data_IF_443896227908
#
_entry.id   IF_443896227908
#
_cell.length_a   1.000
_cell.length_b   1.000
_cell.length_c   1.000
_cell.angle_alpha   90.00
_cell.angle_beta   90.00
_cell.angle_gamma   90.00
#
_symmetry.space_group_name_H-M   'P 1'
#
loop_
_entity.id
_entity.type
_entity.pdbx_description
1 polymer ?
#
# COMPACT_ATOMS: atom_id res chain seq x y z
N UNK A 1 -11.66 -15.36 32.62
CA UNK A 1 -10.09 -14.34 32.47
C UNK A 1 -10.01 -14.19 30.93
N UNK A 2 -10.14 -13.04 30.65
CA UNK A 2 -9.40 -12.70 29.13
C UNK A 2 -8.55 -13.32 28.76
N UNK A 3 -7.93 -14.46 28.54
CA UNK A 3 -6.82 -14.93 27.72
C UNK A 3 -6.17 -14.06 27.06
N UNK A 4 -4.43 -13.99 27.05
CA UNK A 4 -4.03 -12.78 26.78
C UNK A 4 -4.03 -12.91 25.63
N UNK A 5 -3.91 -11.92 24.55
CA UNK A 5 -3.65 -11.50 22.75
C UNK A 5 -2.83 -12.68 22.05
N UNK A 6 -1.45 -13.00 23.22
CA UNK A 6 -0.55 -13.72 22.57
C UNK A 6 -0.87 -15.25 22.46
N UNK A 7 -1.94 -15.73 23.61
CA UNK A 7 -2.52 -17.20 23.89
C UNK A 7 -3.40 -17.38 23.47
N UNK A 8 -4.22 -16.15 22.36
CA UNK A 8 -5.71 -16.77 21.70
C UNK A 8 -5.61 -16.81 20.53
N UNK A 9 -4.72 -17.05 19.65
CA UNK A 9 -4.09 -17.33 18.47
C UNK A 9 -2.86 -17.99 18.14
N UNK A 10 -2.79 -18.46 16.89
CA UNK A 10 -1.47 -18.98 16.29
C UNK A 10 0.07 -17.84 16.27
N UNK A 11 0.39 -17.02 17.37
CA UNK A 11 1.63 -15.97 17.06
C UNK A 11 2.38 -16.38 16.28
N UNK A 12 3.25 -17.74 15.55
CA UNK A 12 4.04 -17.95 14.90
C UNK A 12 3.68 -17.71 13.40
N UNK A 13 2.33 -17.72 12.83
CA UNK A 13 1.74 -17.53 12.14
C UNK A 13 1.40 -16.19 11.55
N UNK A 14 1.19 -15.27 13.17
CA UNK A 14 1.26 -14.06 12.54
C UNK A 14 2.02 -13.07 12.49
N UNK A 15 3.30 -13.34 13.32
CA UNK A 15 4.41 -12.66 13.07
C UNK A 15 5.27 -13.39 11.43
N UNK A 16 4.83 -14.43 11.13
CA UNK A 16 5.63 -15.34 9.33
C UNK A 16 4.75 -14.05 8.38
N UNK A 17 3.49 -14.27 8.55
CA UNK A 17 2.59 -13.22 7.50
C UNK A 17 3.24 -12.06 7.55
N UNK A 18 3.74 -11.80 9.16
CA UNK A 18 3.78 -9.92 8.78
C UNK A 18 5.18 -9.55 8.31
N UNK A 19 6.31 -10.73 8.21
CA UNK A 19 6.99 -11.01 7.99
C UNK A 19 7.10 -10.84 6.35
N UNK A 20 6.38 -12.28 5.91
CA UNK A 20 6.26 -12.39 4.70
C UNK A 20 5.50 -10.76 3.77
N UNK A 21 4.83 -10.09 4.45
CA UNK A 21 4.21 -8.96 4.07
C UNK A 21 4.94 -8.11 3.60
N UNK A 22 6.05 -7.75 5.07
CA UNK A 22 6.50 -6.97 5.06
C UNK A 22 7.94 -6.41 4.07
N UNK A 23 8.40 -7.60 3.71
CA UNK A 23 9.59 -8.20 2.65
C UNK A 23 9.25 -8.07 1.08
N UNK A 24 7.74 -8.69 1.45
CA UNK A 24 7.14 -9.21 -0.06
C UNK A 24 6.59 -6.92 -0.41
N UNK A 25 6.47 -6.04 0.64
CA UNK A 25 6.11 -4.61 0.18
C UNK A 25 7.14 -3.82 -0.47
N UNK A 26 8.44 -4.29 0.05
CA UNK A 26 10.00 -4.09 0.07
C UNK A 26 10.30 -4.10 -1.21
N UNK A 27 10.15 -5.15 -1.93
CA UNK A 27 10.21 -5.43 -3.31
C UNK A 27 9.42 -4.81 -4.57
N UNK A 28 7.93 -4.79 -3.75
CA UNK A 28 7.22 -4.31 -4.59
C UNK A 28 7.18 -2.89 -4.74
N UNK A 29 7.31 -1.97 -4.48
CA UNK A 29 7.68 -0.76 -4.83
C UNK A 29 9.43 -0.05 -4.61
N UNK A 30 10.42 -1.62 -5.14
CA UNK A 30 11.63 -1.26 -5.59
C UNK A 30 12.39 -0.09 -6.42
N UNK A 31 11.22 -1.01 -7.56
CA UNK A 31 11.77 0.07 -8.59
C UNK A 31 11.68 1.66 -8.40
N UNK A 32 10.82 2.19 -7.28
CA UNK A 32 10.55 3.58 -6.88
C UNK A 32 11.76 4.09 -6.31
N UNK A 33 12.57 3.31 -5.30
CA UNK A 33 14.30 3.68 -5.06
C UNK A 33 15.18 3.90 -6.25
N UNK A 34 15.06 2.88 -7.28
CA UNK A 34 16.13 2.27 -8.05
C UNK A 34 15.73 3.32 -9.69
N UNK A 35 14.72 4.27 -9.43
CA UNK A 35 14.30 4.70 -10.47
C UNK A 35 15.20 5.84 -11.32
N UNK A 36 16.03 6.39 -10.32
CA UNK A 36 16.94 7.53 -10.69
C UNK A 36 17.94 7.03 -11.35
N UNK A 37 18.72 5.80 -10.74
CA UNK A 37 19.62 5.01 -11.93
C UNK A 37 19.23 4.16 -13.09
N UNK A 38 18.18 3.48 -12.80
CA UNK A 38 17.40 3.02 -13.70
C UNK A 38 17.26 3.77 -15.16
N UNK A 39 16.59 5.19 -14.98
CA UNK A 39 16.53 5.93 -15.77
C UNK A 39 17.73 6.74 -16.34
N UNK A 40 18.53 7.11 -15.63
CA UNK A 40 19.79 7.09 -16.39
C UNK A 40 20.57 6.56 -17.78
N UNK A 41 20.14 5.01 -17.13
CA UNK A 41 20.95 4.07 -17.57
C UNK A 41 19.84 3.49 -18.86
N UNK A 42 18.89 3.22 -18.60
CA UNK A 42 18.34 3.06 -19.26
C UNK A 42 17.32 4.58 -20.43
N UNK A 43 18.06 5.64 -20.78
CA UNK A 43 17.42 6.91 -21.05
C UNK A 43 15.56 7.28 -20.74
N UNK A 44 15.57 7.47 -20.01
CA UNK A 44 13.82 7.00 -19.69
C UNK A 44 13.57 8.40 -19.62
N UNK A 45 12.45 8.57 -20.41
CA UNK A 45 11.50 10.10 -20.51
C UNK A 45 10.68 9.82 -18.80
N UNK A 46 10.28 11.22 -18.74
CA UNK A 46 9.50 11.63 -17.20
C UNK A 46 8.32 10.42 -16.95
N UNK A 47 7.53 10.75 -18.68
CA UNK A 47 6.73 9.78 -18.13
C UNK A 47 7.04 8.33 -18.33
N UNK A 48 8.16 7.96 -18.86
CA UNK A 48 8.31 6.39 -18.64
C UNK A 48 8.54 6.17 -17.40
N UNK A 49 9.40 6.72 -16.56
CA UNK A 49 9.82 6.92 -15.44
C UNK A 49 8.93 6.71 -14.28
N UNK A 50 7.33 7.70 -14.26
CA UNK A 50 6.20 7.04 -13.69
C UNK A 50 5.30 6.48 -14.00
N UNK A 51 5.71 5.51 -15.21
CA UNK A 51 4.73 4.29 -15.81
C UNK A 51 5.87 3.14 -15.03
N UNK A 52 6.73 3.60 -15.11
CA UNK A 52 7.99 1.94 -14.60
C UNK A 52 7.54 2.12 -12.98
N UNK A 53 7.97 3.08 -12.17
CA UNK A 53 7.67 3.29 -11.11
C UNK A 53 5.99 2.72 -10.41
N UNK A 54 4.60 3.23 -11.65
CA UNK A 54 3.25 2.88 -11.19
C UNK A 54 2.94 1.22 -11.78
N UNK A 55 3.71 0.75 -12.90
CA UNK A 55 3.27 -0.32 -12.87
C UNK A 55 3.59 -1.96 -11.74
N UNK A 56 4.02 -2.15 -11.05
CA UNK A 56 4.26 -2.94 -9.83
C UNK A 56 2.85 -2.79 -9.22
N UNK A 57 2.59 -1.14 -9.02
CA UNK A 57 1.27 -0.62 -8.13
C UNK A 57 -0.36 -1.41 -8.87
N UNK A 58 0.13 -0.97 -10.36
CA UNK A 58 -0.92 -1.19 -10.93
C UNK A 58 -1.50 -2.97 -10.99
N UNK A 59 -0.70 -3.66 -11.11
CA UNK A 59 -0.18 -5.18 -11.50
C UNK A 59 -0.64 -5.66 -9.63
N UNK A 60 -0.03 -5.29 -8.75
CA UNK A 60 -0.43 -5.58 -7.55
C UNK A 60 -1.92 -5.04 -7.01
N UNK A 61 -2.46 -4.02 -7.80
CA UNK A 61 -3.85 -4.13 -7.31
C UNK A 61 -4.89 -5.03 -7.80
N UNK A 62 -4.60 -5.16 -9.19
CA UNK A 62 -5.16 -6.33 -10.01
C UNK A 62 -5.06 -7.80 -9.35
N UNK A 63 -3.94 -8.18 -8.82
CA UNK A 63 -3.38 -9.55 -8.76
C UNK A 63 -4.40 -9.26 -6.73
N UNK A 64 -4.54 -8.61 -5.97
CA UNK A 64 -4.99 -8.70 -5.03
C UNK A 64 -6.11 -9.22 -5.28
N UNK A 65 -7.20 -8.93 -5.71
CA UNK A 65 -8.80 -10.45 -6.41
C UNK A 65 -8.22 -11.40 -6.74
N UNK A 66 -7.01 -11.74 -7.79
CA UNK A 66 -6.57 -13.12 -8.05
C UNK A 66 -5.94 -13.73 -6.58
N UNK A 67 -5.05 -13.40 -6.25
CA UNK A 67 -4.77 -13.76 -5.24
C UNK A 67 -5.38 -14.00 -3.85
N UNK A 68 -7.17 -13.07 -3.59
CA UNK A 68 -8.03 -13.67 -2.70
C UNK A 68 -8.45 -14.42 -3.07
N UNK A 69 -9.26 -14.43 -4.25
CA UNK A 69 -9.82 -16.05 -4.99
C UNK A 69 -8.98 -16.89 -4.26
N UNK A 70 -7.91 -17.10 -5.13
CA UNK A 70 -6.77 -18.15 -4.63
C UNK A 70 -6.87 -18.57 -3.24
N UNK A 71 -6.47 -17.79 -2.23
CA UNK A 71 -6.67 -17.99 -0.81
C UNK A 71 -8.03 -18.53 -0.41
N UNK A 72 -8.86 -18.49 -0.88
CA UNK A 72 -10.27 -19.00 -1.04
C UNK A 72 -10.27 -20.46 -1.22
N UNK A 73 -9.50 -20.42 -2.19
CA UNK A 73 -9.55 -22.04 -3.15
C UNK A 73 -8.50 -23.10 -2.70
N UNK A 74 -7.19 -22.68 -2.46
CA UNK A 74 -5.78 -23.55 -2.10
C UNK A 74 -5.57 -23.34 -0.77
N UNK A 75 -6.27 -22.67 0.57
CA UNK A 75 -5.82 -21.77 1.30
C UNK A 75 -4.77 -20.99 1.63
N UNK A 76 -4.51 -19.87 2.56
CA UNK A 76 -3.47 -18.82 2.50
C UNK A 76 -2.31 -19.48 2.14
N UNK A 77 -1.56 -20.34 3.05
CA UNK A 77 -0.39 -20.92 3.00
C UNK A 77 -0.10 -20.79 1.71
N UNK A 78 -0.76 -21.70 1.29
CA UNK A 78 -0.36 -22.18 -0.75
C UNK A 78 -0.10 -21.13 -1.22
N UNK A 79 -1.37 -20.12 -1.35
CA UNK A 79 -1.29 -19.19 -2.29
C UNK A 79 -0.15 -18.08 -2.09
N UNK A 80 0.15 -17.62 -0.67
CA UNK A 80 1.44 -16.94 -0.76
C UNK A 80 2.46 -17.53 -1.02
N UNK A 81 2.92 -19.44 -0.96
CA UNK A 81 3.87 -19.78 -1.54
C UNK A 81 4.22 -19.43 -2.90
N UNK A 82 3.20 -19.37 -3.92
CA UNK A 82 2.50 -19.05 -5.26
C UNK A 82 3.42 -18.11 -5.37
N UNK A 83 2.46 -17.14 -4.80
CA UNK A 83 2.74 -15.24 -5.14
C UNK A 83 4.59 -15.51 -5.02
N UNK A 84 4.85 -15.65 -3.96
CA UNK A 84 6.08 -15.66 -3.82
C UNK A 84 7.61 -15.79 -4.24
N UNK A 85 7.03 -17.43 -4.92
CA UNK A 85 7.92 -18.04 -5.86
C UNK A 85 7.84 -17.38 -7.19
N UNK A 86 6.58 -16.67 -7.71
CA UNK A 86 6.60 -15.55 -8.86
C UNK A 86 7.56 -14.92 -8.47
N UNK A 87 7.67 -14.16 -7.63
CA UNK A 87 8.50 -12.38 -7.37
C UNK A 87 9.86 -12.98 -7.09
N UNK A 88 9.91 -14.22 -6.71
CA UNK A 88 11.61 -14.75 -6.62
C UNK A 88 12.04 -15.03 -8.02
N UNK A 89 11.36 -15.76 -8.62
CA UNK A 89 11.80 -15.96 -10.04
C UNK A 89 11.87 -14.71 -10.79
N UNK A 90 10.96 -13.87 -10.61
CA UNK A 90 10.90 -12.42 -11.77
C UNK A 90 12.11 -12.03 -11.42
N UNK A 91 12.84 -11.42 -9.88
CA UNK A 91 13.86 -10.78 -9.23
C UNK A 91 14.96 -11.52 -10.03
N UNK A 92 15.27 -12.59 -9.64
CA UNK A 92 16.06 -13.73 -10.08
C UNK A 92 16.16 -13.84 -11.96
N UNK A 93 15.43 -13.67 -12.46
CA UNK A 93 15.58 -13.76 -14.14
C UNK A 93 16.04 -12.02 -14.08
N UNK A 94 15.72 -11.32 -13.72
CA UNK A 94 16.02 -9.28 -13.81
C UNK A 94 17.56 -9.42 -13.18
N UNK A 95 17.85 -10.03 -12.12
CA UNK A 95 19.16 -9.81 -12.03
C UNK A 95 20.22 -10.84 -12.90
N UNK A 96 19.82 -11.56 -13.08
CA UNK A 96 20.90 -13.15 -14.48
C UNK A 96 20.58 -12.38 -15.59
N UNK A 97 19.82 -11.70 -16.17
CA UNK A 97 19.93 -10.96 -18.11
C UNK A 97 20.15 -9.83 -17.94
N UNK A 98 19.75 -8.73 -16.87
CA UNK A 98 19.99 -7.43 -16.47
C UNK A 98 18.28 -7.14 -17.31
N UNK A 99 17.70 -5.87 -17.11
CA UNK A 99 17.07 -4.88 -17.36
C UNK A 99 17.79 -3.70 -18.41
N UNK A 100 17.46 -4.28 -19.79
CA UNK A 100 18.66 -3.04 -20.94
C UNK A 100 16.93 -2.09 -21.80
N UNK A 101 15.80 -2.57 -21.28
CA UNK A 101 14.85 -1.82 -21.99
C UNK A 101 14.14 -1.70 -21.24
N UNK A 102 12.96 -0.78 -21.77
CA UNK A 102 11.52 -0.02 -20.94
C UNK A 102 10.74 -1.23 -20.48
N UNK A 103 10.72 -2.13 -21.70
CA UNK A 103 9.50 -2.58 -21.88
C UNK A 103 9.92 -3.76 -20.74
N UNK A 104 11.17 -4.27 -20.64
CA UNK A 104 11.50 -5.73 -19.55
C UNK A 104 11.11 -5.03 -17.64
N UNK A 105 11.72 -3.68 -17.84
CA UNK A 105 11.22 -2.92 -16.48
C UNK A 105 9.77 -3.34 -16.16
N UNK A 106 9.04 -3.22 -17.15
CA UNK A 106 7.71 -2.66 -17.05
C UNK A 106 7.20 -4.49 -16.53
N UNK A 107 7.53 -5.45 -17.40
CA UNK A 107 7.65 -6.77 -17.63
C UNK A 107 8.16 -7.03 -15.62
N UNK A 108 9.11 -6.35 -15.69
CA UNK A 108 9.63 -6.54 -14.14
C UNK A 108 8.39 -6.16 -12.97
N UNK A 109 8.42 -5.20 -13.07
CA UNK A 109 6.90 -4.30 -12.44
C UNK A 109 5.67 -5.21 -12.41
N UNK A 110 4.99 -6.03 -13.70
CA UNK A 110 4.13 -7.42 -13.30
C UNK A 110 4.52 -8.29 -12.67
N UNK A 111 5.65 -8.97 -12.60
CA UNK A 111 6.07 -10.24 -11.73
C UNK A 111 6.16 -9.39 -9.97
N UNK A 112 6.64 -8.17 -9.44
CA UNK A 112 6.40 -7.28 -8.51
C UNK A 112 5.32 -7.21 -7.67
N UNK A 113 4.11 -7.43 -8.80
CA UNK A 113 2.76 -7.04 -8.42
C UNK A 113 2.39 -8.18 -7.33
N UNK A 114 2.68 -9.14 -8.02
CA UNK A 114 2.34 -10.27 -7.19
C UNK A 114 3.35 -9.96 -5.44
N UNK A 115 3.98 -9.34 -5.44
CA UNK A 115 4.54 -8.97 -4.07
C UNK A 115 3.46 -8.18 -3.60
N UNK A 116 3.40 -6.92 -4.31
CA UNK A 116 2.14 -5.63 -3.77
C UNK A 116 0.74 -6.85 -3.33
N UNK A 117 -0.09 -8.24 -3.88
CA UNK A 117 -0.99 -9.04 -3.83
C UNK A 117 -0.75 -9.52 -2.15
N UNK A 118 0.60 -9.87 -1.41
CA UNK A 118 0.86 -10.17 -0.58
C UNK A 118 -0.23 -9.94 0.78
N UNK A 119 -0.75 -8.45 0.32
CA UNK A 119 -1.63 -8.13 1.68
C UNK A 119 -3.09 -9.15 1.70
N UNK A 120 -3.51 -9.39 0.40
CA UNK A 120 -4.78 -10.50 0.50
C UNK A 120 -4.29 -11.62 0.77
N UNK A 121 -2.84 -12.42 1.18
CA UNK A 121 -2.33 -13.11 1.75
C UNK A 121 -2.27 -13.56 3.10
N UNK A 122 -1.42 -12.18 3.62
CA UNK A 122 -1.07 -12.52 4.81
C UNK A 122 -2.38 -12.16 6.30
N UNK A 123 -3.29 -11.21 5.72
CA UNK A 123 -4.02 -10.85 6.43
C UNK A 123 -5.32 -11.57 7.04
N UNK A 124 -5.67 -12.80 5.74
CA UNK A 124 -6.25 -13.48 6.10
C UNK A 124 -5.85 -14.93 6.80
N UNK A 125 -3.96 -15.12 6.20
CA UNK A 125 -3.45 -16.13 7.03
C UNK A 125 -3.83 -16.24 8.61
N UNK A 126 -3.35 -14.42 9.08
CA UNK A 126 -3.17 -13.99 10.64
C UNK A 126 -4.19 -14.30 10.98
N UNK A 127 -5.57 -13.53 10.69
CA UNK A 127 -6.64 -12.95 11.55
C UNK A 127 -7.58 -14.23 11.76
N UNK A 128 -7.32 -15.68 10.86
CA UNK A 128 -8.48 -16.08 10.62
C UNK A 128 -8.31 -17.37 12.14
N UNK A 129 -6.77 -17.10 12.76
CA UNK A 129 -6.45 -18.04 13.99
C UNK A 129 -6.95 -17.20 15.18
N UNK A 130 -7.71 -15.97 15.49
CA UNK A 130 -7.75 -15.16 16.28
C UNK A 130 -9.28 -15.41 16.30
N UNK A 131 -9.85 -15.27 17.86
CA UNK A 131 -11.09 -14.69 17.76
C UNK A 131 -11.49 -13.62 17.75
N UNK A 132 -12.82 -13.40 17.40
CA UNK A 132 -13.39 -11.94 16.86
C UNK A 132 -12.96 -10.51 17.92
N UNK A 133 -13.02 -10.63 18.72
CA UNK A 133 -12.13 -9.74 19.60
C UNK A 133 -11.19 -9.09 19.57
N UNK A 134 -10.26 -10.05 19.05
CA UNK A 134 -8.56 -9.97 18.67
C UNK A 134 -8.15 -9.89 17.35
N UNK A 135 -9.44 -10.06 16.45
CA UNK A 135 -9.06 -10.05 14.83
C UNK A 135 -8.39 -8.93 14.46
N UNK A 136 -9.00 -7.71 14.99
CA UNK A 136 -8.38 -6.41 14.77
C UNK A 136 -7.04 -6.30 15.16
N UNK A 137 -6.69 -6.52 16.72
CA UNK A 137 -5.14 -6.72 16.75
C UNK A 137 -4.20 -7.37 15.65
N UNK A 138 -4.62 -8.74 15.71
CA UNK A 138 -4.03 -9.21 14.73
C UNK A 138 -4.14 -8.87 13.18
N UNK A 139 -4.96 -8.39 12.50
CA UNK A 139 -5.05 -7.52 11.23
C UNK A 139 -4.07 -6.21 11.23
N UNK A 140 -4.40 -5.66 12.54
CA UNK A 140 -3.12 -4.32 12.75
C UNK A 140 -1.39 -4.96 12.36
N UNK A 141 -1.23 -5.42 13.97
CA UNK A 141 -0.11 -6.29 13.81
C UNK A 141 0.66 -7.25 12.46
N UNK A 142 -0.44 -7.73 11.43
CA UNK A 142 -0.06 -8.16 10.08
C UNK A 142 0.08 -7.06 9.46
N UNK A 143 -1.06 -5.92 9.12
CA UNK A 143 -1.06 -4.97 8.22
C UNK A 143 0.15 -3.63 8.44
N UNK A 144 0.90 -3.95 9.73
CA UNK A 144 2.13 -3.51 9.60
C UNK A 144 3.03 -3.84 9.26
N UNK A 145 3.20 -4.36 8.06
CA UNK A 145 3.85 -5.20 6.99
C UNK A 145 4.28 -4.23 5.97
N UNK A 146 3.40 -2.93 6.05
CA UNK A 146 3.46 -1.83 4.98
C UNK A 146 4.74 -1.20 5.13
N UNK A 147 5.53 -1.34 6.20
CA UNK A 147 6.74 -0.97 6.75
C UNK A 147 7.90 -1.23 5.57
N UNK A 148 7.89 -2.48 5.19
CA UNK A 148 8.84 -2.96 4.02
C UNK A 148 9.00 -1.57 2.89
N UNK A 149 7.91 -0.75 3.30
CA UNK A 149 8.44 0.10 1.94
C UNK A 149 9.51 1.12 2.23
N UNK A 150 10.01 1.17 3.16
CA UNK A 150 10.91 2.11 4.47
C UNK A 150 12.23 1.41 3.73
N UNK A 151 12.08 0.05 3.98
CA UNK A 151 13.70 -0.51 3.94
C UNK A 151 13.80 -0.24 2.28
N UNK A 152 12.90 -0.51 0.97
CA UNK A 152 13.37 -0.45 0.02
C UNK A 152 14.24 1.06 -0.51
N UNK A 153 13.22 2.18 0.28
CA UNK A 153 13.73 3.83 0.07
C UNK A 153 14.93 3.96 0.93
N UNK A 154 15.23 3.24 2.06
CA UNK A 154 16.56 3.28 3.10
C UNK A 154 17.66 2.25 2.18
N UNK A 155 17.55 1.35 1.82
CA UNK A 155 18.79 0.74 1.26
C UNK A 155 19.10 0.64 -0.24
N UNK A 156 18.06 0.26 -0.90
CA UNK A 156 18.14 0.35 -2.43
C UNK A 156 18.70 1.67 -3.01
N UNK A 157 18.86 2.58 -3.25
CA UNK A 157 19.67 3.69 -3.47
C UNK A 157 21.01 3.40 -2.95
N UNK A 158 21.58 2.94 -1.68
CA UNK A 158 22.49 2.86 -1.63
C UNK A 158 23.55 1.37 -1.94
N UNK A 159 22.88 0.52 -2.25
CA UNK A 159 22.99 -1.13 -2.48
C UNK A 159 23.60 -0.50 -4.03
N UNK A 160 22.14 0.49 -4.98
CA UNK A 160 22.28 0.75 -6.37
C UNK A 160 23.84 1.39 -6.45
N UNK A 161 24.20 2.09 -5.74
CA UNK A 161 25.68 3.29 -5.80
C UNK A 161 26.65 2.35 -5.50
N UNK A 162 26.73 1.43 -4.75
CA UNK A 162 27.79 -0.07 -3.98
C UNK A 162 27.87 -0.95 -4.86
N UNK A 163 27.15 -1.78 -5.58
CA UNK A 163 27.11 -2.70 -6.79
C UNK A 163 26.02 -2.47 -7.68
N UNK A 164 25.54 -1.70 -8.27
CA UNK A 164 24.90 -1.31 -9.47
C UNK A 164 23.42 -1.56 -9.36
N UNK A 165 22.29 -0.96 -9.54
CA UNK A 165 21.45 -1.19 -9.32
C UNK A 165 20.39 -2.22 -10.01
N UNK A 166 20.96 -2.97 -10.97
CA UNK A 166 20.44 -4.52 -10.74
C UNK A 166 21.00 -5.44 -9.97
N UNK A 167 22.01 -5.29 -9.19
CA UNK A 167 22.61 -6.38 -8.04
C UNK A 167 21.37 -6.09 -7.49
N UNK A 168 20.96 -5.08 -7.12
CA UNK A 168 20.30 -4.90 -5.88
C UNK A 168 18.59 -5.69 -6.11
N UNK A 169 18.15 -6.17 -7.33
CA UNK A 169 17.56 -7.56 -7.61
C UNK A 169 17.77 -8.36 -6.75
N UNK A 170 19.08 -9.38 -6.98
CA UNK A 170 19.85 -10.23 -6.54
C UNK A 170 20.07 -10.45 -5.23
N UNK A 171 20.34 -8.93 -4.36
CA UNK A 171 20.26 -8.54 -2.80
C UNK A 171 19.41 -8.47 -2.53
N UNK A 172 18.52 -8.48 -3.08
CA UNK A 172 16.76 -8.57 -2.71
C UNK A 172 15.79 -9.98 -2.10
N UNK A 173 16.52 -10.66 -3.22
CA UNK A 173 16.38 -12.18 -2.92
C UNK A 173 16.71 -12.90 -1.44
N UNK A 174 17.87 -12.28 -0.78
CA UNK A 174 18.28 -12.75 0.30
C UNK A 174 17.37 -12.74 1.61
N UNK A 175 16.64 -11.31 1.35
CA UNK A 175 15.85 -11.36 2.51
C UNK A 175 14.31 -12.05 2.01
N UNK A 176 14.11 -11.53 1.25
CA UNK A 176 12.96 -12.18 0.63
C UNK A 176 12.95 -13.78 0.44
N UNK A 177 13.89 -14.71 0.58
CA UNK A 177 14.25 -15.99 0.89
C UNK A 177 14.67 -16.18 2.15
N UNK A 178 14.82 -15.77 2.91
CA UNK A 178 14.26 -15.42 4.78
C UNK A 178 13.15 -15.69 4.74
N UNK A 179 12.53 -14.94 4.75
CA UNK A 179 10.85 -14.45 4.66
C UNK A 179 9.98 -15.99 4.18
N UNK A 180 10.35 -16.45 3.05
CA UNK A 180 9.87 -17.96 2.67
C UNK A 180 9.87 -18.95 3.48
N UNK A 181 11.28 -19.04 4.01
CA UNK A 181 12.01 -20.07 4.75
C UNK A 181 10.82 -19.46 6.16
N UNK A 182 11.17 -18.56 6.62
CA UNK A 182 10.71 -18.52 7.91
C UNK A 182 8.63 -19.16 7.96
N UNK A 183 8.56 -18.20 6.31
CA UNK A 183 6.71 -18.51 6.01
C UNK A 183 6.74 -20.08 6.03
N UNK A 184 7.23 -21.12 5.38
CA UNK A 184 7.62 -22.23 5.08
C UNK A 184 7.39 -23.14 6.39
N UNK A 185 8.01 -22.51 7.59
CA UNK A 185 7.85 -23.45 8.97
C UNK A 185 7.19 -22.95 9.78
N UNK A 186 6.83 -21.87 9.25
CA UNK A 186 6.09 -21.00 10.97
C UNK A 186 4.37 -20.80 10.22
N UNK A 187 4.52 -20.52 9.18
CA UNK A 187 3.12 -20.19 9.09
C UNK A 187 1.81 -21.32 8.87
N UNK A 188 0.83 -21.30 9.07
CA UNK A 188 -0.04 -22.63 9.10
C UNK A 188 -1.56 -22.35 8.44
N UNK A 189 -2.30 -22.80 8.45
CA UNK A 189 -3.80 -22.53 7.80
C UNK A 189 -4.50 -23.06 8.95
N UNK A 190 -5.57 -21.96 9.33
CA UNK A 190 -6.40 -22.16 10.52
C UNK A 190 -7.46 -22.88 10.05
N UNK A 191 -7.80 -23.90 11.02
CA UNK A 191 -8.83 -25.26 11.19
C UNK A 191 -9.91 -24.61 10.62
N UNK A 192 -10.30 -23.03 11.28
CA UNK A 192 -11.65 -22.51 11.00
C UNK A 192 -11.89 -21.85 9.63
N UNK A 193 -11.33 -22.27 8.39
CA UNK A 193 -10.99 -21.46 7.42
C UNK A 193 -12.76 -21.30 6.78
N UNK A 194 -13.25 -19.91 6.31
CA UNK A 194 -14.51 -19.65 5.63
C UNK A 194 -14.78 -20.15 4.28
N UNK A 195 -15.97 -20.89 4.05
CA UNK A 195 -16.33 -21.09 2.60
C UNK A 195 -15.44 -20.59 1.21
N UNK A 196 -15.01 -21.20 0.85
CA UNK A 196 -14.46 -20.19 -0.49
C UNK A 196 -15.57 -19.65 -1.10
N UNK A 197 -15.18 -18.75 -1.69
CA UNK A 197 -16.38 -17.12 -1.99
C UNK A 197 -15.30 -17.61 -3.73
N UNK A 198 -16.77 -17.13 -4.45
CA UNK A 198 -16.72 -17.48 -5.72
C UNK A 198 -16.68 -15.76 -6.26
N UNK A 199 -16.00 -16.14 -7.72
CA UNK A 199 -15.72 -14.68 -8.44
C UNK A 199 -17.14 -13.42 -8.58
N UNK A 200 -18.03 -14.32 -8.64
CA UNK A 200 -19.58 -14.26 -8.76
C UNK A 200 -20.06 -13.35 -7.65
N UNK A 201 -19.47 -13.49 -6.20
CA UNK A 201 -19.82 -13.44 -4.60
C UNK A 201 -18.81 -11.83 -5.17
N UNK A 202 -17.79 -11.78 -4.79
CA UNK A 202 -16.93 -10.62 -5.17
C UNK A 202 -17.54 -9.71 -6.36
N UNK A 203 -18.06 -9.99 -7.37
CA UNK A 203 -18.49 -8.84 -8.25
C UNK A 203 -20.19 -8.25 -7.67
N UNK A 204 -20.82 -9.47 -6.63
CA UNK A 204 -22.25 -9.19 -6.30
C UNK A 204 -21.94 -7.68 -5.21
N UNK A 205 -21.36 -7.99 -4.26
CA UNK A 205 -20.76 -6.86 -3.72
C UNK A 205 -20.40 -5.13 -4.23
N UNK A 206 -20.43 -4.93 -5.15
CA UNK A 206 -20.25 -4.32 -6.36
C UNK A 206 -21.51 -3.38 -6.87
N UNK A 207 -22.48 -4.07 -6.84
CA UNK A 207 -24.02 -3.25 -6.38
C UNK A 207 -24.54 -2.50 -5.52
N UNK A 208 -23.67 -3.10 -4.51
CA UNK A 208 -23.34 -1.65 -2.97
C UNK A 208 -22.78 -0.42 -3.57
N UNK A 209 -24.07 0.68 -3.41
CA UNK A 209 -23.31 2.22 -3.79
C UNK A 209 -22.08 2.71 -2.65
N UNK A 210 -22.23 2.26 -1.27
CA UNK A 210 -21.09 2.01 -0.25
C UNK A 210 -19.77 1.45 -0.28
N UNK A 211 -19.92 0.07 -1.09
CA UNK A 211 -18.84 -0.21 -1.43
C UNK A 211 -17.60 0.85 -2.11
N UNK A 212 -18.33 1.52 -3.46
CA UNK A 212 -17.63 2.45 -4.04
C UNK A 212 -17.31 3.70 -3.32
N UNK A 213 -17.86 4.16 -2.47
CA UNK A 213 -17.24 4.93 -1.87
C UNK A 213 -16.02 4.69 -0.80
N UNK A 214 -16.37 3.50 -0.23
CA UNK A 214 -14.99 2.96 0.65
C UNK A 214 -13.81 2.78 -0.32
N UNK A 215 -14.02 2.46 -1.94
CA UNK A 215 -13.10 2.02 -2.43
C UNK A 215 -12.35 3.31 -2.81
N UNK A 216 -13.54 4.59 -3.55
CA UNK A 216 -12.59 5.64 -3.53
C UNK A 216 -11.80 6.09 -2.83
N UNK A 217 -12.68 6.41 -1.45
CA UNK A 217 -11.89 6.91 -0.33
C UNK A 217 -10.08 6.32 0.14
N UNK A 218 -10.26 5.13 0.05
CA UNK A 218 -9.38 4.32 0.26
C UNK A 218 -8.37 4.56 -1.21
N UNK A 219 -8.35 5.19 -2.40
CA UNK A 219 -8.29 5.18 -3.51
C UNK A 219 -7.14 6.51 -3.45
N UNK A 220 -7.76 7.48 -2.34
CA UNK A 220 -7.43 8.52 -2.11
C UNK A 220 -6.05 8.51 -1.30
N UNK A 221 -6.65 7.82 -0.02
CA UNK A 221 -5.57 7.50 1.12
C UNK A 221 -4.53 6.57 1.07
N UNK A 222 -4.70 5.60 0.62
CA UNK A 222 -3.56 4.45 -0.41
C UNK A 222 -2.91 4.73 -0.99
N UNK A 223 -3.63 5.44 -1.88
CA UNK A 223 -3.20 5.45 -3.63
C UNK A 223 -2.52 6.43 -3.03
N UNK A 224 -2.75 7.45 -2.44
CA UNK A 224 -1.72 8.73 -2.33
C UNK A 224 -0.39 8.08 -1.86
N UNK A 225 -0.66 7.27 -0.49
CA UNK A 225 0.69 7.27 0.21
C UNK A 225 1.44 6.44 -0.74
N UNK A 226 0.82 5.02 -1.65
CA UNK A 226 1.95 4.52 -2.38
C UNK A 226 2.43 5.04 -3.40
N UNK A 227 1.40 6.20 -4.52
CA UNK A 227 1.72 6.64 -5.16
C UNK A 227 3.03 7.72 -5.11
N UNK A 228 2.95 8.14 -3.59
CA UNK A 228 3.89 9.24 -3.59
C UNK A 228 5.12 8.48 -2.97
N UNK A 229 5.40 7.04 -2.11
CA UNK A 229 6.09 6.35 -1.69
C UNK A 229 6.84 6.37 -2.81
N UNK A 230 5.83 5.59 -4.41
CA UNK A 230 6.89 5.17 -5.43
C UNK A 230 7.47 6.00 -6.70
N UNK A 231 7.32 7.55 -6.08
CA UNK A 231 7.96 8.61 -6.72
C UNK A 231 8.32 9.49 -5.94
N UNK A 232 8.40 9.37 -4.72
CA UNK A 232 9.21 10.46 -4.10
C UNK A 232 10.62 10.98 -3.99
N UNK A 233 11.56 9.41 -4.34
CA UNK A 233 12.84 9.18 -4.39
C UNK A 233 13.35 10.80 -5.93
N UNK A 234 12.35 10.09 -6.86
CA UNK A 234 12.56 10.65 -8.34
C UNK A 234 12.00 12.33 -8.03
N UNK A 235 10.79 12.25 -7.60
CA UNK A 235 10.34 14.07 -6.96
C UNK A 235 11.82 14.83 -6.34
N UNK A 236 12.70 14.21 -5.52
CA UNK A 236 13.44 14.61 -4.79
C UNK A 236 15.04 14.82 -5.48
N UNK A 237 14.99 13.91 -6.56
CA UNK A 237 16.33 14.27 -7.33
C UNK A 237 15.83 14.84 -8.30
N UNK A 238 14.91 15.26 -8.88
CA UNK A 238 14.17 15.92 -10.27
C UNK A 238 14.41 17.29 -9.67
N UNK A 239 13.66 18.05 -8.63
CA UNK A 239 13.61 19.09 -8.06
C UNK A 239 14.73 19.77 -7.37
N UNK A 240 15.52 19.51 -6.79
CA UNK A 240 16.28 19.39 -5.60
C UNK A 240 17.82 18.74 -5.89
N UNK A 241 17.88 18.44 -7.23
CA UNK A 241 19.34 17.77 -7.88
C UNK A 241 19.69 16.86 -6.47
N UNK A 242 19.19 16.32 -5.51
CA UNK A 242 19.69 15.32 -4.95
C UNK A 242 20.18 14.21 -5.14
N UNK A 243 21.46 13.73 -4.65
CA UNK A 243 21.87 12.15 -5.54
C UNK A 243 20.87 11.06 -4.39
N UNK A 244 21.20 10.16 -5.22
CA UNK A 244 20.17 8.61 -5.53
C UNK A 244 19.85 8.33 -3.92
N UNK A 245 21.30 8.29 -2.93
CA UNK A 245 21.00 7.70 -1.54
C UNK A 245 20.06 8.89 -0.95
N UNK A 246 20.73 10.16 -0.87
CA UNK A 246 19.71 11.20 0.12
C UNK A 246 18.16 11.60 -0.34
N UNK A 247 17.86 11.23 -1.71
CA UNK A 247 16.62 10.98 -2.25
C UNK A 247 15.94 10.02 -1.86
N UNK A 248 16.86 8.94 -1.76
CA UNK A 248 16.18 7.64 -0.73
C UNK A 248 15.75 7.94 1.02
N UNK A 249 16.75 8.53 1.45
CA UNK A 249 16.36 8.79 2.40
C UNK A 249 15.25 9.66 3.04
N UNK A 250 15.29 10.77 2.26
CA UNK A 250 13.96 11.67 2.26
C UNK A 250 13.12 10.84 1.73
N UNK A 251 12.81 10.12 1.37
CA UNK A 251 11.69 9.25 0.61
C UNK A 251 11.49 7.79 1.75
N UNK A 252 12.48 7.94 2.38
CA UNK A 252 12.17 6.83 3.81
C UNK A 252 11.67 7.48 5.04
N UNK A 253 12.31 8.94 4.77
CA UNK A 253 11.21 9.16 6.13
C UNK A 253 9.91 9.73 6.14
N UNK A 254 9.42 10.05 4.70
CA UNK A 254 8.10 10.06 4.24
C UNK A 254 7.57 9.23 4.49
N UNK A 255 8.02 8.45 3.76
CA UNK A 255 7.34 6.52 4.25
C UNK A 255 6.87 6.09 6.00
N UNK A 256 8.08 6.32 6.29
CA UNK A 256 7.99 5.78 7.96
C UNK A 256 6.87 6.56 8.45
N UNK A 257 6.89 7.80 8.87
CA UNK A 257 5.69 8.48 8.73
C UNK A 257 4.46 8.16 8.62
N UNK A 258 4.29 7.89 6.92
CA UNK A 258 2.76 7.20 6.33
C UNK A 258 2.38 5.87 7.32
N UNK A 259 3.52 5.36 7.11
CA UNK A 259 3.79 3.37 7.54
C UNK A 259 2.85 3.85 8.92
N UNK A 260 3.61 4.84 9.96
CA UNK A 260 3.86 4.44 11.81
C UNK A 260 2.75 4.79 11.92
N UNK A 261 1.90 5.82 11.39
CA UNK A 261 0.50 6.85 11.41
C UNK A 261 -0.69 6.23 11.60
N UNK A 262 -0.12 4.99 10.69
CA UNK A 262 -1.63 3.82 10.32
C UNK A 262 -2.61 3.25 11.50
N UNK A 263 -1.96 3.04 12.05
CA UNK A 263 -2.50 2.93 13.57
C UNK A 263 -3.10 3.76 14.45
N UNK A 264 -2.38 4.75 14.69
CA UNK A 264 -2.87 5.95 15.31
C UNK A 264 -4.12 6.18 14.59
N UNK A 265 -4.19 6.85 13.18
CA UNK A 265 -5.36 7.16 12.60
C UNK A 265 -6.69 5.99 12.82
N UNK A 266 -6.54 4.40 13.15
CA UNK A 266 -7.30 3.93 13.79
C UNK A 266 -7.81 3.71 15.11
N UNK A 267 -6.89 4.15 15.73
CA UNK A 267 -7.23 4.24 17.38
C UNK A 267 -7.82 5.85 17.86
N UNK A 268 -7.71 6.69 16.45
CA UNK A 268 -8.64 7.95 16.55
C UNK A 268 -9.90 7.71 16.21
N UNK A 269 -9.80 7.22 14.90
CA UNK A 269 -11.50 6.76 14.17
C UNK A 269 -12.04 6.32 15.68
N UNK A 270 -11.40 5.12 16.08
CA UNK A 270 -12.41 4.09 17.05
C UNK A 270 -12.48 5.50 18.41
N UNK A 271 -12.54 6.31 18.41
CA UNK A 271 -12.13 7.56 19.76
C UNK A 271 -13.30 8.35 19.08
N UNK A 272 -13.34 9.37 18.04
CA UNK A 272 -14.21 10.17 17.81
C UNK A 272 -14.56 10.19 16.68
N UNK A 273 -14.52 9.07 16.06
CA UNK A 273 -15.33 8.25 14.64
C UNK A 273 -14.77 8.53 13.74
N UNK A 274 -14.66 7.33 12.63
CA UNK A 274 -14.62 7.01 11.33
C UNK A 274 -14.65 8.21 9.95
N UNK A 275 -15.66 8.58 9.97
CA UNK A 275 -15.72 9.73 9.38
C UNK A 275 -15.01 11.38 9.63
N UNK A 276 -15.81 11.61 11.05
CA UNK A 276 -14.41 12.64 11.64
C UNK A 276 -13.37 12.86 10.77
N UNK A 277 -12.65 11.32 11.32
CA UNK A 277 -10.87 11.40 11.11
C UNK A 277 -10.62 11.58 9.89
N UNK A 278 -11.86 10.47 9.07
CA UNK A 278 -11.30 11.07 7.31
C UNK A 278 -11.49 12.11 7.06
N UNK A 279 -12.58 13.06 7.28
CA UNK A 279 -13.01 14.40 7.12
C UNK A 279 -11.58 15.23 7.44
N UNK A 280 -11.27 15.34 8.60
CA UNK A 280 -9.99 16.11 9.29
C UNK A 280 -9.10 15.59 8.03
N UNK A 281 -8.57 14.06 8.38
CA UNK A 281 -7.22 13.74 6.85
C UNK A 281 -7.59 13.93 6.04
N UNK A 282 -8.51 14.21 5.16
CA UNK A 282 -8.89 14.86 3.79
C UNK A 282 -8.28 16.46 3.81
N UNK A 283 -8.89 16.83 4.61
CA UNK A 283 -8.91 18.45 4.80
C UNK A 283 -7.40 18.40 5.00
N UNK A 284 -6.55 18.01 5.39
CA UNK A 284 -5.24 18.26 5.51
C UNK A 284 -4.40 17.88 5.00
N UNK A 285 -4.76 16.71 4.10
CA UNK A 285 -4.22 16.04 3.10
C UNK A 285 -4.29 17.36 1.66
N UNK A 286 -5.33 17.94 1.63
CA UNK A 286 -5.75 18.72 0.22
C UNK A 286 -5.09 19.71 0.35
N UNK A 287 -4.79 20.65 1.55
CA UNK A 287 -4.62 21.84 2.06
C UNK A 287 -2.65 21.50 1.77
N UNK A 288 -2.37 20.32 2.53
CA UNK A 288 -0.35 20.25 2.47
C UNK A 288 -0.34 19.51 0.82
N UNK A 289 -1.13 19.17 0.24
CA UNK A 289 -0.73 18.62 -1.01
C UNK A 289 -0.96 19.88 -2.26
N UNK A 290 -1.69 20.53 -1.94
CA UNK A 290 -1.90 21.51 -2.48
C UNK A 290 -0.49 22.63 -2.18
N UNK A 291 -0.15 23.03 -1.13
CA UNK A 291 1.56 23.78 -0.51
C UNK A 291 2.19 23.52 -1.45
N UNK A 292 2.18 21.68 -1.21
CA UNK A 292 3.31 20.96 -1.92
C UNK A 292 3.71 21.36 -3.73
N UNK A 293 2.32 20.94 -3.96
CA UNK A 293 2.11 21.25 -5.29
C UNK A 293 2.75 22.64 -6.27
N UNK A 294 2.90 23.84 -5.63
CA UNK A 294 4.38 24.81 -5.75
C UNK A 294 5.44 24.71 -5.61
N UNK A 295 5.92 23.42 -5.63
CA UNK A 295 7.35 23.32 -5.07
C UNK A 295 8.14 24.29 -3.69
N UNK A 296 8.86 24.02 -3.41
CA UNK A 296 9.88 24.56 -2.09
C UNK A 296 11.08 25.20 -2.47
N UNK A 297 11.50 25.96 -1.91
CA UNK A 297 12.54 26.45 -2.42
C UNK A 297 13.91 25.82 -1.80
N UNK A 298 13.59 24.94 -1.02
CA UNK A 298 14.65 23.99 -0.29
C UNK A 298 14.13 22.40 -0.13
N UNK A 299 14.76 22.23 -0.46
CA UNK A 299 14.53 20.02 -0.09
C UNK A 299 13.87 19.79 1.28
N UNK A 300 14.34 20.39 2.14
CA UNK A 300 14.05 20.17 3.76
C UNK A 300 12.99 21.16 4.39
N UNK A 301 12.45 22.41 3.39
CA UNK A 301 11.24 22.82 3.68
C UNK A 301 10.19 22.04 2.76
N UNK A 302 10.34 20.97 1.73
CA UNK A 302 9.41 19.96 0.81
C UNK A 302 9.55 18.60 2.25
N UNK A 303 10.68 18.23 2.78
CA UNK A 303 10.57 17.42 3.74
C UNK A 303 9.41 17.74 4.56
N UNK A 304 9.51 18.69 4.78
CA UNK A 304 8.86 19.50 6.43
C UNK A 304 7.06 19.60 5.99
N UNK A 305 6.62 19.46 4.44
CA UNK A 305 5.44 19.19 4.30
C UNK A 305 5.14 17.93 3.78
N UNK A 306 6.15 17.12 3.60
CA UNK A 306 6.07 15.98 2.47
C UNK A 306 5.69 14.79 4.02
N UNK A 307 6.30 14.61 4.73
CA UNK A 307 6.25 13.93 5.69
C UNK A 307 4.96 14.05 6.51
N UNK A 308 4.06 14.95 6.95
CA UNK A 308 2.73 15.23 6.89
C UNK A 308 1.40 15.02 6.55
N UNK A 309 1.74 15.11 4.59
CA UNK A 309 1.11 14.46 4.05
C UNK A 309 1.14 12.99 4.12
N UNK A 310 2.11 12.73 3.69
CA UNK A 310 2.65 10.73 3.88
C UNK A 310 1.52 10.28 5.66
N UNK A 311 2.07 10.98 6.84
CA UNK A 311 1.52 10.67 7.95
C UNK A 311 -0.39 10.59 7.94
N UNK A 312 -0.62 12.08 7.55
CA UNK A 312 -2.05 11.86 7.49
C UNK A 312 -2.89 10.99 6.54
N UNK A 313 -2.04 10.75 5.01
CA UNK A 313 -2.74 9.18 4.25
C UNK A 313 -2.63 7.96 4.95
N UNK A 314 -1.57 7.86 6.12
CA UNK A 314 -1.28 7.00 6.75
C UNK A 314 -2.16 6.81 8.17
N UNK A 315 -2.82 7.76 8.16
CA UNK A 315 -4.02 7.92 9.21
C UNK A 315 -5.32 7.92 8.51
N UNK A 316 -5.15 8.34 7.90
CA UNK A 316 -6.58 8.12 6.27
C UNK A 316 -6.96 6.46 6.35
N UNK A 317 -6.12 5.91 5.90
CA UNK A 317 -5.28 4.35 5.91
C UNK A 317 -6.34 3.65 6.91
N UNK A 318 -5.94 4.07 7.79
CA UNK A 318 -6.44 3.39 9.37
C UNK A 318 -7.90 3.56 9.43
N UNK A 319 -8.17 5.23 9.21
CA UNK A 319 -10.04 5.29 9.76
C UNK A 319 -10.51 4.75 8.47
N UNK A 320 -10.46 4.63 7.32
CA UNK A 320 -10.91 3.68 6.06
C UNK A 320 -11.57 1.81 6.69
N UNK A 321 -10.61 1.35 7.08
CA UNK A 321 -10.31 0.12 7.93
C UNK A 321 -11.06 -0.17 9.09
N UNK A 322 -11.09 1.14 9.81
CA UNK A 322 -11.97 1.33 10.96
C UNK A 322 -13.74 1.13 10.97
N UNK A 323 -14.06 1.69 9.39
CA UNK A 323 -15.32 2.01 9.07
C UNK A 323 -15.89 0.78 8.19
N UNK A 324 -14.90 0.34 7.45
CA UNK A 324 -15.56 -0.86 6.47
C UNK A 324 -15.29 -2.21 7.13
N UNK A 325 -15.44 -2.49 8.19
CA UNK A 325 -15.49 -3.81 8.99
C UNK A 325 -17.31 -3.53 9.61
N UNK A 326 -17.47 -2.51 10.12
CA UNK A 326 -18.60 -1.79 10.70
C UNK A 326 -20.06 -1.99 9.26
N UNK A 327 -19.91 -1.52 8.18
CA UNK A 327 -20.64 -1.98 7.19
C UNK A 327 -20.77 -3.51 6.39
N UNK A 328 -19.74 -3.37 6.06
CA UNK A 328 -19.82 -4.82 5.68
C UNK A 328 -19.12 -6.19 6.25
N UNK A 329 -19.63 -6.39 7.42
CA UNK A 329 -19.38 -7.85 8.63
C UNK A 329 -19.55 -9.19 7.27
N UNK A 330 -20.29 -9.01 7.03
CA UNK A 330 -20.31 -10.58 6.75
C UNK A 330 -19.36 -10.68 5.59
N UNK A 331 -19.06 -9.65 4.50
CA UNK A 331 -18.10 -9.43 3.35
C UNK A 331 -17.12 -8.84 3.43
N UNK A 332 -16.70 -9.29 4.89
CA UNK A 332 -15.26 -8.15 4.98
C UNK A 332 -14.12 -8.64 4.26
N UNK A 333 -13.91 -10.21 3.84
CA UNK A 333 -12.68 -10.23 3.52
C UNK A 333 -12.63 -9.93 1.42
N UNK A 334 -13.88 -9.89 1.01
CA UNK A 334 -14.33 -9.57 -0.17
C UNK A 334 -13.88 -8.02 -0.12
N UNK A 335 -14.75 -7.61 0.81
CA UNK A 335 -13.92 -5.65 0.44
C UNK A 335 -13.33 -5.86 1.07
N UNK A 336 -12.38 -5.87 1.87
CA UNK A 336 -11.07 -5.81 1.93
C UNK A 336 -10.09 -6.14 0.92
N UNK A 337 -10.67 -6.81 0.18
CA UNK A 337 -9.63 -7.27 -1.45
C UNK A 337 -9.94 -6.28 -2.48
N UNK A 338 -11.30 -5.93 -2.45
CA UNK A 338 -11.77 -4.81 -3.53
C UNK A 338 -11.49 -2.98 -2.97
N UNK A 339 -11.80 -2.90 -1.84
CA UNK A 339 -10.52 -1.59 -0.96
C UNK A 339 -9.44 -1.74 -1.26
N UNK A 340 -8.63 -2.61 -1.14
CA UNK A 340 -6.94 -2.77 -1.56
C UNK A 340 -6.96 -2.06 -2.94
N UNK A 341 -7.69 -3.11 -3.91
CA UNK A 341 -7.16 -2.93 -5.37
C UNK A 341 -7.45 -1.56 -5.61
N UNK A 342 -8.64 -0.92 -5.40
CA UNK A 342 -8.88 0.61 -5.69
C UNK A 342 -7.84 0.99 -5.33
N UNK A 343 -7.52 1.06 -3.58
CA UNK A 343 -6.01 1.62 -3.03
C UNK A 343 -4.86 1.68 -4.46
N UNK A 344 -4.45 0.82 -4.72
CA UNK A 344 -3.63 0.50 -5.47
C UNK A 344 -3.53 0.90 -6.89
N UNK A 345 -5.04 1.02 -7.56
CA UNK A 345 -5.41 1.55 -8.92
C UNK A 345 -5.16 3.57 -8.46
N UNK A 346 -5.31 4.27 -7.62
CA UNK A 346 -5.43 4.95 -7.00
C UNK A 346 -3.59 5.40 -7.04
N UNK A 347 -3.21 4.64 -6.41
CA UNK A 347 -1.66 5.04 -6.53
C UNK A 347 -0.65 4.87 -7.57
N UNK A 348 -0.87 3.74 -8.40
CA UNK A 348 -0.61 4.24 -9.99
C UNK A 348 -1.16 5.33 -10.59
N UNK A 349 -2.38 5.84 -10.79
CA UNK A 349 -3.19 6.90 -11.04
C UNK A 349 -1.72 7.98 -10.88
N UNK A 350 -1.62 7.98 -9.89
CA UNK A 350 -0.91 9.24 -9.37
C UNK A 350 0.48 8.73 -9.20
N UNK A 351 0.97 8.26 -9.13
CA UNK A 351 2.75 7.96 -9.78
C UNK A 351 2.93 7.86 -11.49
N UNK A 352 1.83 7.08 -12.35
CA UNK A 352 1.90 7.59 -13.64
C UNK A 352 1.64 9.55 -14.31
N UNK A 353 0.62 9.67 -13.40
CA UNK A 353 0.26 11.08 -13.64
C UNK A 353 1.54 11.82 -13.27
N UNK A 354 1.61 12.06 -12.38
CA UNK A 354 3.45 12.85 -11.80
C UNK A 354 4.39 12.84 -13.17
N UNK A 355 4.46 11.60 -13.52
CA UNK A 355 5.45 11.25 -14.77
C UNK A 355 5.08 12.18 -15.99
N UNK A 356 3.67 11.73 -16.12
CA UNK A 356 3.34 12.44 -17.64
C UNK A 356 2.93 14.15 -17.70
N UNK A 357 2.67 14.23 -16.50
CA UNK A 357 2.63 15.77 -16.29
C UNK A 357 3.75 16.74 -16.27
N UNK A 358 5.15 16.31 -15.52
CA UNK A 358 6.29 16.60 -15.40
C UNK A 358 6.66 16.56 -17.33
N UNK A 359 6.46 15.48 -17.89
CA UNK A 359 7.06 15.74 -19.45
C UNK A 359 6.38 16.65 -20.16
N UNK A 360 5.32 16.46 -19.98
CA UNK A 360 4.53 17.74 -20.86
C UNK A 360 4.70 19.21 -20.44
N UNK A 361 4.27 19.12 -19.25
CA UNK A 361 4.55 21.01 -18.71
C UNK A 361 5.88 21.21 -18.13
N UNK A 362 6.27 20.09 -17.81
CA UNK A 362 7.94 20.85 -17.30
C UNK A 362 7.77 20.69 -15.44
N UNK A 363 6.37 20.42 -15.19
CA UNK A 363 6.48 20.83 -14.01
C UNK A 363 5.33 19.24 -13.01
N UNK A 364 5.27 19.44 -11.70
CA UNK A 364 4.81 18.58 -11.07
C UNK A 364 3.42 19.05 -10.48
N UNK A 365 3.47 20.14 -10.67
CA UNK A 365 2.34 21.40 -9.92
C UNK A 365 0.91 20.67 -10.39
N UNK A 366 0.36 20.48 -11.67
CA UNK A 366 -0.57 19.89 -12.12
C UNK A 366 -0.90 18.99 -11.37
N UNK A 367 -0.26 17.55 -11.45
CA UNK A 367 -0.57 16.61 -11.18
C UNK A 367 -0.69 15.88 -9.51
N UNK A 368 0.00 17.30 -8.67
CA UNK A 368 -0.33 17.02 -7.07
C UNK A 368 -1.83 18.13 -7.25
N UNK A 369 -1.98 19.04 -7.77
CA UNK A 369 -2.99 20.18 -8.05
C UNK A 369 -4.61 18.97 -7.90
N UNK A 370 -4.24 17.92 -9.50
CA UNK A 370 -5.32 17.49 -9.65
C UNK A 370 -5.65 16.46 -8.07
N UNK A 371 -4.56 15.53 -7.42
CA UNK A 371 -4.57 15.27 -6.40
C UNK A 371 -5.42 15.51 -5.16
N UNK A 372 -4.73 16.67 -4.81
CA UNK A 372 -5.22 17.50 -4.05
C UNK A 372 -6.44 17.54 -4.30
N UNK A 373 -7.15 18.17 -5.44
CA UNK A 373 -8.70 18.03 -6.12
C UNK A 373 -9.43 16.20 -5.65
N UNK A 374 -8.71 15.41 -5.68
CA UNK A 374 -9.73 14.29 -5.53
C UNK A 374 -9.35 14.17 -4.34
N UNK A 375 -8.81 14.59 -2.92
CA UNK A 375 -9.01 14.90 -1.65
C UNK A 375 -10.03 15.79 -0.87
N UNK A 376 -10.23 16.97 -1.89
CA UNK A 376 -11.21 17.65 -1.71
C UNK A 376 -12.74 16.98 -1.83
N UNK A 377 -12.80 16.32 -3.32
CA UNK A 377 -13.41 15.70 -3.76
C UNK A 377 -13.81 14.37 -2.71
N UNK A 378 -13.02 13.41 -2.32
CA UNK A 378 -13.27 12.47 -1.06
C UNK A 378 -14.15 13.20 0.53
N UNK A 379 -13.34 14.45 0.53
CA UNK A 379 -13.97 15.22 1.56
C UNK A 379 -15.83 15.70 1.06
N UNK A 380 -15.75 16.40 0.01
CA UNK A 380 -17.21 16.22 -0.59
C UNK A 380 -17.75 15.39 -0.25
N UNK A 381 -17.63 14.33 -0.62
CA UNK A 381 -18.28 12.92 -1.13
C UNK A 381 -18.61 11.99 0.62
N UNK A 382 -17.84 12.20 1.09
CA UNK A 382 -17.89 11.74 2.98
C UNK A 382 -18.88 12.60 3.40
N UNK A 383 -18.91 14.01 2.92
CA UNK A 383 -19.97 14.76 4.13
C UNK A 383 -21.13 14.57 3.15
N UNK A 384 -21.30 14.00 2.08
CA UNK A 384 -22.58 13.42 1.31
C UNK A 384 -23.31 12.47 1.92
N UNK A 385 -22.10 11.63 1.89
CA UNK A 385 -23.03 10.27 2.74
C UNK A 385 -22.94 10.31 4.36
N UNK A 386 -22.11 11.56 4.59
CA UNK A 386 -22.01 10.83 6.03
C UNK A 386 -23.34 10.38 6.89
N UNK A 387 -24.77 11.14 6.56
CA UNK A 387 -25.89 11.43 7.44
C UNK A 387 -26.45 10.24 7.04
N UNK A 388 -26.64 9.70 5.95
CA UNK A 388 -26.92 8.48 5.74
C UNK A 388 -26.46 7.00 6.33
N UNK A 389 -24.60 7.46 6.52
CA UNK A 389 -24.20 6.17 7.29
C UNK A 389 -24.22 6.17 8.23
N UNK A 390 -24.37 7.06 9.31
CA UNK A 390 -25.02 7.68 10.60
C UNK A 390 -26.16 7.02 11.18
N UNK A 391 -27.40 7.21 10.17
CA UNK A 391 -28.20 6.68 10.59
C UNK A 391 -29.30 5.29 10.01
N UNK A 392 -28.02 4.99 8.91
CA UNK A 392 -28.48 3.67 8.73
C UNK A 392 -27.57 2.61 9.39
N UNK A 393 -26.40 2.19 8.71
CA UNK A 393 -25.64 1.05 9.81
C UNK A 393 -24.54 1.54 10.65
N UNK A 394 -24.47 2.76 10.82
CA UNK A 394 -24.11 3.83 12.24
C UNK A 394 -24.62 3.32 13.18
N UNK A 395 -25.83 3.61 12.79
CA UNK A 395 -27.14 3.85 14.20
C UNK A 395 -27.00 2.19 14.69
N UNK A 396 -26.87 1.18 13.98
CA UNK A 396 -27.39 -0.15 14.69
C UNK A 396 -25.81 -0.76 15.83
N UNK A 397 -24.82 -0.08 15.53
CA UNK A 397 -23.64 -0.22 15.99
C UNK A 397 -22.97 0.68 17.24
N UNK A 398 -24.52 1.55 17.75
CA UNK A 398 -24.20 2.52 18.64
C UNK A 398 -23.66 2.12 20.40
N UNK A 399 -23.70 0.62 20.60
CA UNK A 399 -22.83 -0.08 21.85
C UNK A 399 -21.19 0.17 21.94
N UNK A 400 -20.79 -0.02 20.94
CA UNK A 400 -19.54 0.03 20.91
C UNK A 400 -18.10 0.75 19.85
N UNK A 401 -18.63 1.03 18.67
CA UNK A 401 -17.89 1.78 17.76
C UNK A 401 -18.56 3.29 17.38
N UNK A 402 -17.98 4.25 17.10
CA UNK A 402 -18.57 5.63 16.44
C UNK A 402 -17.97 5.78 15.03
N UNK A 403 -19.11 5.64 14.45
CA UNK A 403 -19.23 6.47 13.35
C UNK A 403 -19.00 7.46 12.76
#
# INVERSE_FOLDING_TARGET
MKSSFWKSGHTPTLLSAFLYFDLSFMVWVLLGPLAVQMATDLHLTPAQKGLMVATPVLAGALLRIVMGVLVDQIKPKMAGLIGQLIVIISLLIAWLHGIETFQQSLMLGIGLGFAGAAFAVALPLASRWYPPEHQGTALGIAGAGNSGTVFAALFAPSLAVAYGWNNVFGLALIPLGIALAVYMIYAKDSPDAPPAKSLSQYLAILKDKDAWWFMFFYSVTFGGFVGLASSLTIYFNDLYSLGPVLAGYCTAACVFAGSLTRPIGGLIADRIGGIRTLLTMYTIAALLLFVMSFGQPTYLLALAIVIPVMAVLGMGNGAVFQLVPQRFRKEIGVMTGLVGMAGGVGGFYLAASLGYVKQSTGSYQIGLMIFAGLAVLAMIGLSGVKTRWRTTWGSATATSAKV
#
